data_IF_624700423399
#
_entry.id   IF_624700423399
#
_cell.length_a   1.000
_cell.length_b   1.000
_cell.length_c   1.000
_cell.angle_alpha   90.00
_cell.angle_beta   90.00
_cell.angle_gamma   90.00
#
_symmetry.space_group_name_H-M   'P 1'
#
loop_
_entity.id
_entity.type
_entity.pdbx_description
1 polymer ?
#
# COMPACT_ATOMS: atom_id res chain seq x y z
N UNK A 1 5.78 -9.64 15.97
CA UNK A 1 5.45 -9.61 14.78
C UNK A 1 6.92 -9.40 14.27
N UNK A 2 7.59 -9.72 13.19
CA UNK A 2 8.94 -10.12 12.19
C UNK A 2 9.17 -8.63 11.97
N UNK A 3 10.23 -7.81 11.38
CA UNK A 3 10.44 -7.37 10.17
C UNK A 3 11.55 -7.43 9.51
N UNK A 4 11.58 -7.91 8.31
CA UNK A 4 12.40 -9.26 7.51
C UNK A 4 13.09 -7.69 6.66
N UNK A 5 14.45 -7.92 6.79
CA UNK A 5 15.42 -7.20 5.50
C UNK A 5 16.20 -8.09 4.52
N UNK A 6 15.88 -7.41 3.53
CA UNK A 6 15.89 -8.38 2.24
C UNK A 6 17.25 -7.48 1.12
N UNK A 7 18.41 -7.67 0.61
CA UNK A 7 19.26 -6.73 -0.43
C UNK A 7 19.98 -5.73 0.53
N UNK A 8 20.14 -4.40 -0.01
CA UNK A 8 20.81 -3.69 0.18
C UNK A 8 20.97 -2.11 -1.06
N UNK A 9 20.95 -1.21 -0.33
CA UNK A 9 21.05 0.10 -1.07
C UNK A 9 19.80 0.25 -1.82
N UNK A 10 19.57 1.47 -2.61
CA UNK A 10 18.98 2.21 -3.08
C UNK A 10 18.35 1.17 -4.12
N UNK A 11 16.82 1.81 -4.34
CA UNK A 11 15.64 2.37 -3.62
C UNK A 11 15.50 1.38 -2.05
N UNK A 12 14.76 1.98 -1.09
CA UNK A 12 14.46 1.59 0.11
C UNK A 12 12.97 1.49 0.11
N UNK A 13 12.55 0.22 0.13
CA UNK A 13 11.15 -0.52 0.00
C UNK A 13 10.99 -0.84 1.19
N UNK A 14 9.41 -0.66 1.59
CA UNK A 14 8.52 -0.77 2.94
C UNK A 14 7.07 -1.36 2.45
N UNK A 15 6.82 -2.45 2.40
CA UNK A 15 5.69 -3.11 1.91
C UNK A 15 5.54 -4.07 3.72
N UNK A 16 4.13 -3.45 3.62
CA UNK A 16 3.10 -4.37 4.71
C UNK A 16 1.87 -4.40 4.35
N UNK A 17 1.64 -5.78 5.48
CA UNK A 17 0.50 -6.18 5.05
C UNK A 17 -0.56 -7.33 6.61
N UNK A 18 -1.31 -7.64 6.88
CA UNK A 18 -1.80 -7.83 8.05
C UNK A 18 -2.30 -6.65 8.91
N UNK A 19 -2.52 -5.43 8.64
CA UNK A 19 -2.60 -4.18 8.77
C UNK A 19 -3.76 -4.18 9.99
N UNK A 20 -4.91 -4.86 9.83
CA UNK A 20 -6.67 -4.94 10.29
C UNK A 20 -6.80 -6.51 10.67
N UNK A 21 -7.50 -6.77 11.96
CA UNK A 21 -8.14 -8.02 11.96
C UNK A 21 -7.62 -9.25 11.70
N UNK A 22 -8.53 -10.16 10.68
CA UNK A 22 -8.61 -11.15 9.81
C UNK A 22 -7.61 -10.88 8.23
N UNK A 23 -7.01 -9.29 7.97
CA UNK A 23 -6.83 -9.15 6.70
C UNK A 23 -5.44 -9.82 6.34
N UNK A 24 -4.40 -10.57 7.44
CA UNK A 24 -3.35 -11.32 7.20
C UNK A 24 -3.71 -12.79 6.34
N UNK A 25 -4.93 -12.83 6.30
CA UNK A 25 -5.38 -14.50 5.90
C UNK A 25 -5.48 -14.08 4.14
N UNK A 26 -5.40 -13.08 4.16
CA UNK A 26 -5.58 -12.66 2.84
C UNK A 26 -4.51 -12.07 1.61
N UNK A 27 -3.31 -11.43 2.56
CA UNK A 27 -2.18 -10.46 2.19
C UNK A 27 -0.89 -10.93 2.89
N UNK A 28 -0.78 -12.03 3.68
CA UNK A 28 0.30 -11.83 4.38
C UNK A 28 1.36 -12.88 3.01
N UNK A 29 0.85 -13.82 2.74
CA UNK A 29 1.41 -14.66 2.42
C UNK A 29 2.12 -14.06 0.76
N UNK A 30 1.39 -13.54 0.49
CA UNK A 30 1.97 -12.61 -1.00
C UNK A 30 3.71 -11.77 0.04
N UNK A 31 3.83 -11.79 1.16
CA UNK A 31 5.13 -10.75 1.13
C UNK A 31 5.93 -12.21 1.66
N UNK A 32 5.02 -12.97 2.47
CA UNK A 32 5.95 -14.31 2.96
C UNK A 32 6.86 -15.03 1.45
N UNK A 33 5.93 -14.87 0.04
CA UNK A 33 6.64 -15.41 -0.86
C UNK A 33 7.31 -14.55 -1.74
N UNK A 34 7.65 -13.27 -1.30
CA UNK A 34 8.02 -11.98 -2.09
C UNK A 34 10.01 -12.44 -1.69
N UNK A 35 10.49 -12.99 -3.42
CA UNK A 35 11.87 -12.76 -2.94
C UNK A 35 12.96 -11.51 -2.81
N UNK A 36 14.25 -11.92 -2.60
CA UNK A 36 14.84 -10.83 -2.38
C UNK A 36 14.83 -9.57 -3.88
N UNK A 37 14.88 -8.77 -4.11
CA UNK A 37 15.09 -7.51 -4.62
C UNK A 37 16.03 -7.57 -5.29
N UNK A 38 16.42 -7.69 -6.72
CA UNK A 38 17.59 -7.91 -7.49
C UNK A 38 18.50 -6.19 -7.42
N UNK A 39 17.62 -5.31 -7.11
CA UNK A 39 18.75 -3.81 -6.68
C UNK A 39 18.04 -3.24 -5.49
N UNK A 40 18.54 -2.56 -4.65
CA UNK A 40 18.08 -1.94 -3.29
C UNK A 40 17.83 -2.86 -2.32
N UNK A 41 17.37 -2.39 -1.23
CA UNK A 41 16.60 -2.90 -0.04
C UNK A 41 15.29 -3.21 -0.63
N UNK A 42 14.72 -4.43 0.26
CA UNK A 42 13.28 -5.02 0.51
C UNK A 42 13.43 -4.64 1.68
N UNK A 43 11.99 -4.20 2.72
CA UNK A 43 11.68 -4.47 3.94
C UNK A 43 10.22 -5.16 4.25
N UNK A 44 10.22 -6.30 4.84
CA UNK A 44 8.74 -6.42 4.76
C UNK A 44 8.42 -6.92 6.56
N UNK A 45 7.24 -6.64 6.71
CA UNK A 45 6.04 -6.67 7.52
C UNK A 45 5.04 -7.11 7.07
N UNK A 46 4.84 -8.54 7.41
CA UNK A 46 3.80 -9.77 6.92
C UNK A 46 2.35 -9.56 7.65
N UNK A 47 2.80 -9.26 8.58
CA UNK A 47 1.69 -9.42 9.65
C UNK A 47 1.78 -8.01 10.85
N UNK A 48 1.03 -7.03 10.78
CA UNK A 48 1.06 -5.84 11.89
C UNK A 48 0.03 -6.02 12.53
N UNK A 49 -1.02 -6.46 12.79
CA UNK A 49 -1.97 -6.71 13.28
C UNK A 49 -2.87 -7.85 13.60
N UNK A 50 -3.22 -8.94 14.26
CA UNK A 50 -3.59 -9.78 14.05
C UNK A 50 -4.91 -10.00 15.09
N UNK A 51 -5.03 -9.00 15.77
CA UNK A 51 -6.35 -9.02 16.69
C UNK A 51 -7.42 -8.27 16.09
N UNK A 52 -8.09 -7.40 17.00
CA UNK A 52 -9.27 -6.40 16.44
C UNK A 52 -9.05 -5.36 15.38
N UNK A 53 -10.03 -5.33 14.45
CA UNK A 53 -10.04 -4.02 13.31
C UNK A 53 -10.10 -2.89 14.15
N UNK A 54 -8.65 -1.91 13.72
CA UNK A 54 -8.71 -0.44 13.62
C UNK A 54 -8.19 -0.31 12.32
N UNK A 55 -9.24 1.26 11.82
CA UNK A 55 -8.69 1.67 10.66
C UNK A 55 -7.27 2.32 11.11
N UNK A 56 -6.69 2.37 9.52
CA UNK A 56 -5.34 3.05 9.55
C UNK A 56 -5.63 4.95 9.48
N UNK A 57 -7.22 5.02 9.12
CA UNK A 57 -7.61 6.01 9.41
C UNK A 57 -7.61 6.84 10.41
N UNK A 58 -7.52 5.88 11.89
CA UNK A 58 -7.31 6.25 13.24
C UNK A 58 -6.16 6.97 13.47
N UNK A 59 -5.70 7.93 13.58
CA UNK A 59 -4.35 8.54 14.06
C UNK A 59 -3.64 7.50 15.37
N UNK A 60 -4.62 7.17 16.06
CA UNK A 60 -4.31 6.05 17.66
C UNK A 60 -3.84 4.52 16.84
N UNK A 61 -3.92 4.66 15.78
CA UNK A 61 -3.62 3.23 14.82
C UNK A 61 -1.80 3.17 14.91
N UNK A 62 -1.39 3.90 14.55
CA UNK A 62 0.06 4.04 14.58
C UNK A 62 0.53 4.61 15.49
N UNK A 63 -0.09 5.02 16.66
CA UNK A 63 0.34 5.54 17.92
C UNK A 63 0.44 3.69 19.00
N UNK A 64 -0.41 3.11 18.35
CA UNK A 64 -0.16 1.49 19.14
C UNK A 64 -0.08 0.09 18.16
N UNK A 65 -1.25 0.03 17.28
CA UNK A 65 -1.10 -1.70 16.67
C UNK A 65 -0.28 -1.33 15.53
N UNK A 66 0.03 -0.05 14.90
CA UNK A 66 1.04 0.58 13.73
C UNK A 66 2.07 1.00 14.33
N UNK A 67 2.85 0.90 15.34
CA UNK A 67 3.70 1.51 15.65
C UNK A 67 5.01 0.89 15.22
N UNK A 68 4.81 -0.48 14.82
CA UNK A 68 6.29 -1.23 14.06
C UNK A 68 6.25 -0.75 12.63
N UNK A 69 5.17 -0.15 12.29
CA UNK A 69 5.46 0.84 10.71
C UNK A 69 6.23 1.61 10.55
N UNK A 70 6.08 2.31 11.38
CA UNK A 70 6.51 3.99 12.56
C UNK A 70 8.18 3.63 12.67
N UNK A 71 8.03 2.70 13.76
CA UNK A 71 9.68 2.64 13.56
C UNK A 71 10.47 2.05 12.54
N UNK A 72 9.67 1.81 11.34
CA UNK A 72 10.41 0.80 10.40
C UNK A 72 10.71 1.96 9.90
N UNK A 73 9.66 3.10 9.80
CA UNK A 73 9.82 4.26 8.59
C UNK A 73 11.09 4.94 8.99
N UNK A 74 10.97 5.43 10.03
CA UNK A 74 11.67 6.06 11.06
C UNK A 74 13.58 5.77 10.16
N UNK A 75 13.58 4.13 10.88
CA UNK A 75 14.98 3.52 10.72
C UNK A 75 15.10 3.83 8.99
N UNK A 76 14.69 3.50 8.79
CA UNK A 76 14.57 2.69 7.21
C UNK A 76 14.66 4.02 5.71
N UNK A 77 13.87 5.08 6.48
CA UNK A 77 13.59 6.36 5.38
C UNK A 77 13.22 6.11 3.82
N UNK A 78 12.16 4.78 3.73
CA UNK A 78 11.75 4.53 2.48
C UNK A 78 11.21 5.58 1.52
N UNK A 79 12.41 5.02 0.22
CA UNK A 79 11.29 5.60 -0.68
C UNK A 79 10.32 5.47 -1.31
N UNK A 80 9.85 4.29 -1.35
CA UNK A 80 8.82 3.46 -1.58
C UNK A 80 7.84 2.38 -0.36
N UNK A 81 6.83 2.98 0.01
CA UNK A 81 5.85 2.40 0.84
C UNK A 81 4.83 1.83 0.44
N UNK A 82 4.34 0.69 0.63
CA UNK A 82 3.00 -0.22 0.19
C UNK A 82 2.76 -0.83 1.40
N UNK A 83 1.08 -0.77 1.57
CA UNK A 83 0.19 -1.58 2.29
C UNK A 83 -0.64 -2.27 1.82
N UNK A 84 -0.73 -3.78 2.04
CA UNK A 84 -1.83 -4.43 1.55
C UNK A 84 -2.73 -5.27 2.23
N UNK A 85 -3.74 -4.16 1.96
CA UNK A 85 -5.21 -4.40 2.53
C UNK A 85 -6.52 -5.98 1.93
N UNK A 86 -7.10 -6.11 2.77
CA UNK A 86 -8.28 -6.97 2.00
C UNK A 86 -9.55 -6.17 2.60
N UNK A 87 -10.79 -6.42 1.31
CA UNK A 87 -11.95 -5.83 1.30
C UNK A 87 -12.45 -6.73 1.28
N UNK A 88 -14.05 -6.86 1.86
CA UNK A 88 -15.31 -7.69 1.65
C UNK A 88 -16.01 -7.22 -0.17
N UNK A 89 -16.36 -8.47 -0.75
CA UNK A 89 -16.57 -7.90 -2.07
C UNK A 89 -17.65 -6.77 -2.09
N UNK A 90 -18.54 -6.73 -1.13
CA UNK A 90 -20.08 -5.31 -1.00
C UNK A 90 -19.39 -4.31 -0.84
N UNK A 91 -18.16 -4.30 -0.44
CA UNK A 91 -17.56 -2.85 -0.45
C UNK A 91 -17.08 -2.07 -1.39
N UNK A 92 -16.85 -3.20 -2.57
CA UNK A 92 -15.97 -2.50 -3.90
C UNK A 92 -17.15 -1.40 -4.50
N UNK A 93 -17.99 -0.89 -4.18
CA UNK A 93 -19.19 -0.10 -4.77
C UNK A 93 -18.55 1.58 -3.95
N UNK A 94 -18.39 1.38 -2.54
CA UNK A 94 -18.25 2.25 -1.50
C UNK A 94 -16.49 2.49 -2.17
N UNK A 95 -15.80 2.08 -1.76
CA UNK A 95 -14.17 2.26 -2.11
C UNK A 95 -13.71 2.74 -2.96
N UNK A 96 -14.99 2.75 -4.73
CA UNK A 96 -14.45 2.81 -5.65
C UNK A 96 -15.19 4.47 -5.83
N UNK A 97 -16.36 5.21 -5.11
CA UNK A 97 -17.24 5.93 -5.02
C UNK A 97 -16.51 7.19 -5.22
N UNK A 98 -17.21 7.95 -6.43
CA UNK A 98 -16.24 8.71 -6.90
C UNK A 98 -16.32 10.40 -5.99
N UNK A 99 -17.77 9.83 -5.08
CA UNK A 99 -17.92 11.04 -4.37
C UNK A 99 -17.61 10.33 -2.68
N UNK A 100 -16.43 9.58 -2.62
CA UNK A 100 -15.42 8.79 -1.49
C UNK A 100 -15.05 10.43 -0.60
N UNK A 101 -14.31 10.91 -0.90
CA UNK A 101 -13.76 12.08 -0.80
C UNK A 101 -14.72 13.20 -0.06
N UNK A 102 -15.76 13.59 -0.23
CA UNK A 102 -16.73 14.50 0.51
C UNK A 102 -17.47 13.52 1.66
N UNK A 103 -17.55 12.14 1.29
CA UNK A 103 -18.01 10.93 2.06
C UNK A 103 -17.39 10.76 3.28
N UNK A 104 -16.04 10.76 3.53
CA UNK A 104 -15.00 10.19 3.95
C UNK A 104 -13.97 10.74 4.27
N UNK A 105 -13.80 11.73 3.63
CA UNK A 105 -12.17 12.86 3.86
C UNK A 105 -11.42 12.29 3.11
N UNK A 106 -11.29 10.89 1.93
CA UNK A 106 -10.14 10.47 1.42
C UNK A 106 -10.53 9.81 -0.18
N UNK A 107 -9.87 10.32 -1.20
CA UNK A 107 -9.85 9.90 -2.48
C UNK A 107 -10.51 8.30 -2.68
N UNK A 108 -11.49 8.83 -3.69
CA UNK A 108 -11.63 6.99 -4.26
C UNK A 108 -10.30 5.97 -5.10
N UNK A 109 -10.46 5.14 -4.50
CA UNK A 109 -9.46 4.05 -4.98
C UNK A 109 -9.42 3.74 -6.52
N UNK A 110 -8.75 3.98 -7.43
CA UNK A 110 -8.35 3.10 -8.48
C UNK A 110 -8.60 1.35 -8.82
N UNK A 111 -9.80 1.14 -9.46
CA UNK A 111 -9.82 -0.22 -9.88
C UNK A 111 -8.72 -0.47 -10.87
N UNK A 112 -8.12 -1.43 -10.67
CA UNK A 112 -7.11 -1.97 -11.22
C UNK A 112 -7.89 -3.33 -12.05
N UNK A 113 -6.99 -4.23 -12.67
CA UNK A 113 -7.32 -5.91 -12.86
C UNK A 113 -7.58 -6.97 -11.76
N UNK A 114 -8.84 -8.03 -11.87
CA UNK A 114 -9.14 -8.74 -11.20
C UNK A 114 -9.12 -8.14 -9.41
N UNK A 115 -10.31 -7.12 -9.77
CA UNK A 115 -10.31 -6.27 -8.23
C UNK A 115 -9.62 -6.00 -7.76
N UNK A 116 -8.60 -5.55 -8.28
CA UNK A 116 -7.55 -5.13 -7.17
C UNK A 116 -7.88 -3.49 -7.11
N UNK A 117 -7.77 -3.02 -6.07
CA UNK A 117 -8.09 -1.39 -5.74
C UNK A 117 -6.41 -0.69 -5.50
N UNK A 118 -6.20 0.24 -6.25
CA UNK A 118 -4.80 1.55 -5.72
C UNK A 118 -5.50 2.11 -5.37
N UNK A 119 -5.11 2.85 -3.78
CA UNK A 119 -4.85 4.00 -3.56
C UNK A 119 -3.93 5.01 -3.16
N UNK A 120 -3.96 5.35 -2.09
CA UNK A 120 -2.62 6.43 -0.91
C UNK A 120 -3.36 5.56 0.06
N UNK A 121 -2.32 5.45 1.08
CA UNK A 121 -1.99 5.29 2.42
C UNK A 121 -2.80 6.46 2.99
N UNK A 122 -3.28 5.73 4.36
CA UNK A 122 -3.83 6.98 4.90
C UNK A 122 -3.04 8.57 5.26
N UNK A 123 -3.26 9.28 5.23
CA UNK A 123 -3.44 10.77 5.32
C UNK A 123 -1.92 11.19 6.77
N UNK A 124 -2.43 10.77 7.62
CA UNK A 124 -1.87 10.58 8.82
C UNK A 124 -0.68 10.14 8.96
N UNK A 125 -0.30 9.06 8.62
CA UNK A 125 1.38 8.15 8.24
C UNK A 125 2.00 9.28 6.90
N UNK A 126 1.29 9.44 5.90
CA UNK A 126 1.93 10.18 4.38
C UNK A 126 2.33 11.25 4.79
N UNK A 127 1.40 11.97 5.62
CA UNK A 127 1.92 13.55 6.12
C UNK A 127 3.08 13.81 7.32
N UNK A 128 3.17 12.30 7.83
CA UNK A 128 3.97 12.79 9.26
C UNK A 128 5.46 12.29 9.18
N UNK A 129 5.41 11.25 8.39
CA UNK A 129 6.24 10.50 8.48
C UNK A 129 7.27 10.44 6.96
N UNK A 130 6.58 10.50 5.92
CA UNK A 130 7.16 10.18 4.63
C UNK A 130 7.81 11.48 4.09
N UNK A 131 8.51 11.98 3.13
CA UNK A 131 9.08 12.57 2.51
C UNK A 131 7.33 12.97 1.34
N UNK A 132 7.44 14.09 0.97
CA UNK A 132 6.36 14.13 -0.16
C UNK A 132 7.17 14.12 -1.57
N UNK A 133 8.04 13.58 -1.90
CA UNK A 133 9.03 12.73 -2.39
C UNK A 133 8.87 11.10 -2.70
N UNK A 134 8.47 10.39 -1.03
CA UNK A 134 8.05 9.04 -1.53
C UNK A 134 7.05 8.86 -1.78
N UNK A 135 6.90 7.50 -2.45
CA UNK A 135 5.63 7.38 -3.38
C UNK A 135 4.81 6.33 -2.67
N UNK A 136 3.76 6.56 -1.74
CA UNK A 136 3.40 5.98 -0.60
C UNK A 136 1.53 5.05 -1.14
N UNK A 137 1.60 3.94 -1.21
CA UNK A 137 0.47 3.60 -1.94
C UNK A 137 -0.19 2.45 -1.09
N UNK A 138 -1.46 2.11 -1.44
CA UNK A 138 -2.58 1.39 -0.63
C UNK A 138 -2.99 0.43 -2.32
N UNK A 139 -2.58 -1.19 -1.92
CA UNK A 139 -3.32 -2.03 -2.53
C UNK A 139 -4.26 -3.14 -1.93
N UNK A 140 -5.81 -2.55 -2.37
CA UNK A 140 -6.64 -3.83 -1.82
C UNK A 140 -7.09 -4.90 -2.52
N UNK A 141 -7.66 -6.44 -1.56
CA UNK A 141 -7.02 -7.49 -2.35
C UNK A 141 -8.64 -7.65 -2.02
N UNK A 142 -9.44 -8.32 -3.03
CA UNK A 142 -10.51 -9.29 -2.53
C UNK A 142 -10.64 -10.03 -1.86
N UNK A 143 -10.79 -9.88 -0.33
CA UNK A 143 -10.95 -11.34 0.31
C UNK A 143 -11.59 -12.58 -0.50
N UNK A 144 -11.35 -14.04 -0.09
CA UNK A 144 -11.08 -15.10 -0.65
C UNK A 144 -11.01 -15.02 -2.44
N UNK A 145 -10.71 -14.09 -2.79
CA UNK A 145 -10.79 -13.97 -4.71
C UNK A 145 -9.15 -14.43 -4.79
N UNK A 146 -8.49 -15.45 -5.23
CA UNK A 146 -7.41 -15.98 -5.48
C UNK A 146 -6.98 -15.27 -6.86
N UNK A 147 -7.57 -15.33 -7.51
CA UNK A 147 -7.51 -14.14 -8.99
C UNK A 147 -6.75 -12.89 -8.26
N UNK A 148 -7.64 -11.80 -7.57
CA UNK A 148 -6.91 -10.97 -6.89
C UNK A 148 -5.90 -10.97 -6.22
N UNK A 149 -5.94 -12.38 -5.22
CA UNK A 149 -4.32 -12.26 -4.67
C UNK A 149 -3.15 -12.27 -5.56
N UNK A 150 -3.18 -13.29 -6.75
CA UNK A 150 -2.28 -13.57 -7.83
C UNK A 150 -1.78 -11.94 -8.24
N UNK A 151 -3.12 -11.63 -8.52
CA UNK A 151 -2.50 -10.14 -9.38
C UNK A 151 -1.86 -9.23 -8.19
N UNK A 152 -2.54 -8.91 -6.78
CA UNK A 152 -1.58 -8.28 -6.07
C UNK A 152 -0.03 -8.91 -5.95
N UNK A 153 -0.17 -9.90 -6.15
CA UNK A 153 1.23 -10.68 -5.92
C UNK A 153 2.46 -10.09 -6.82
N UNK A 154 1.80 -10.30 -7.79
CA UNK A 154 2.18 -9.75 -9.78
C UNK A 154 2.45 -8.21 -9.19
N UNK A 155 1.56 -7.47 -9.20
CA UNK A 155 1.69 -5.82 -8.76
C UNK A 155 3.08 -5.71 -7.62
N UNK A 156 3.31 -6.36 -6.79
CA UNK A 156 4.31 -6.59 -5.25
C UNK A 156 5.44 -6.53 -6.11
N UNK A 157 5.66 -7.38 -6.65
CA UNK A 157 6.66 -8.14 -7.33
C UNK A 157 7.42 -6.71 -8.31
N UNK A 158 6.51 -6.32 -8.95
CA UNK A 158 6.54 -4.73 -9.97
C UNK A 158 7.39 -4.25 -9.10
N UNK A 159 6.84 -3.57 -8.10
CA UNK A 159 6.91 -2.52 -7.34
C UNK A 159 8.71 -3.01 -6.62
N UNK A 160 8.41 -3.97 -6.49
CA UNK A 160 9.55 -4.51 -5.56
C UNK A 160 10.98 -4.32 -6.80
N UNK A 161 10.80 -4.67 -7.70
CA UNK A 161 12.24 -4.64 -8.68
C UNK A 161 12.39 -3.45 -9.52
N UNK A 162 11.09 -2.02 -9.33
CA UNK A 162 11.10 -0.61 -9.87
C UNK A 162 12.50 -0.36 -9.14
N UNK A 163 13.63 0.54 -10.36
CA UNK A 163 14.50 0.98 -9.70
C UNK A 163 14.77 2.57 -9.08
N UNK A 164 13.35 3.21 -9.34
CA UNK A 164 12.99 4.24 -8.59
C UNK A 164 11.03 4.53 -8.16
N UNK A 165 10.69 5.32 -8.14
CA UNK A 165 9.64 5.33 -7.66
C UNK A 165 8.94 5.96 -8.91
N UNK A 166 9.99 6.45 -9.61
CA UNK A 166 9.06 7.65 -10.82
C UNK A 166 8.88 5.91 -12.03
N UNK A 167 9.81 5.02 -11.43
CA UNK A 167 10.04 3.97 -12.68
C UNK A 167 8.13 3.00 -12.15
N UNK A 168 8.13 2.93 -10.98
CA UNK A 168 6.94 2.56 -11.15
C UNK A 168 5.51 3.46 -11.74
N UNK A 169 5.91 4.89 -11.57
CA UNK A 169 4.66 5.40 -11.66
C UNK A 169 4.74 5.67 -13.33
N UNK A 170 5.53 5.71 -13.83
CA UNK A 170 5.88 5.35 -15.46
C UNK A 170 5.10 3.95 -16.05
N UNK A 171 5.44 2.77 -15.45
CA UNK A 171 4.67 1.64 -15.54
C UNK A 171 3.11 1.80 -15.33
N UNK A 172 2.72 2.68 -13.92
CA UNK A 172 0.98 2.60 -13.88
C UNK A 172 0.66 3.48 -15.03
N UNK A 173 1.71 4.42 -15.76
CA UNK A 173 1.08 5.49 -16.56
C UNK A 173 0.77 4.43 -17.94
N UNK A 174 2.02 3.74 -18.29
CA UNK A 174 1.72 3.19 -19.61
C UNK A 174 0.29 1.96 -19.24
N UNK A 175 0.62 1.50 -18.34
CA UNK A 175 -0.35 0.03 -18.24
C UNK A 175 -2.01 0.65 -17.82
N UNK A 176 -2.23 1.65 -17.09
CA UNK A 176 -3.77 2.21 -16.27
C UNK A 176 -3.55 3.50 -16.65
N UNK A 177 -3.69 4.23 -17.38
CA UNK A 177 -3.28 5.74 -18.23
C UNK A 177 -4.35 6.29 -17.31
N UNK A 178 -5.55 5.96 -17.47
CA UNK A 178 -6.76 7.19 -16.55
C UNK A 178 -6.46 6.34 -15.43
N UNK A 179 -6.22 5.47 -15.02
CA UNK A 179 -6.16 5.35 -13.43
C UNK A 179 -4.54 6.49 -12.77
N UNK A 180 -3.93 6.13 -13.16
CA UNK A 180 -2.33 6.69 -13.39
C UNK A 180 -2.56 7.91 -13.05
N UNK A 181 -3.43 8.73 -14.07
CA UNK A 181 -4.25 10.28 -14.04
C UNK A 181 -4.67 10.42 -13.22
N UNK A 182 -5.94 10.07 -12.84
CA UNK A 182 -7.04 10.31 -11.99
C UNK A 182 -6.10 9.80 -10.70
N UNK A 183 -5.36 9.12 -10.52
CA UNK A 183 -4.43 8.85 -8.78
C UNK A 183 -3.83 9.82 -8.71
N UNK A 184 -3.20 10.41 -9.79
CA UNK A 184 -2.15 11.61 -9.74
C UNK A 184 -2.77 13.08 -9.53
N UNK A 185 -4.06 13.44 -9.97
CA UNK A 185 -4.93 14.10 -9.93
C UNK A 185 -5.21 14.45 -8.50
N UNK A 186 -5.74 13.04 -8.15
CA UNK A 186 -6.55 13.13 -6.40
C UNK A 186 -5.88 13.63 -5.43
N UNK A 187 -4.09 12.86 -5.76
CA UNK A 187 -2.87 13.22 -4.68
C UNK A 187 -2.99 14.83 -5.17
N UNK A 188 -2.70 15.19 -5.67
CA UNK A 188 -2.05 16.88 -6.14
C UNK A 188 -3.38 17.65 -5.26
N UNK A 189 -4.43 17.08 -5.67
CA UNK A 189 -5.92 17.90 -5.16
C UNK A 189 -6.27 17.70 -3.40
N UNK A 190 -5.57 16.26 -3.33
CA UNK A 190 -5.37 16.23 -1.43
C UNK A 190 -4.24 16.84 -1.07
N UNK A 191 -3.24 16.77 -1.25
CA UNK A 191 -2.30 17.29 -0.97
C UNK A 191 -1.77 19.03 -0.99
N UNK A 192 -2.55 19.62 -1.80
CA UNK A 192 -1.96 20.81 -2.03
C UNK A 192 -0.75 21.02 -2.56
N UNK A 193 -0.60 20.66 -3.94
CA UNK A 193 0.54 19.91 -4.58
C UNK A 193 0.22 20.57 -6.08
#
# INVERSE_FOLDING_TARGET
MSVNVYGSGDPVRLFVAGLHGDEWKDTSDILYNLKTPIHGTLITIPVVNSGEYVSTLDESYYKNKGKIIIDTVIKYQPSIYVELHSYSGENIVYLTDKNRLKKTGVPAYSKLDNNVLLGSVAPYIRRNYFSKKALCLSFEIKKSDEKSKQFAAKMADIVKECNSRDDFILFLKQKYPEQAEKAIENYKKFYGL
#
